data_IF_713326863320
#
_entry.id   IF_713326863320
#
_cell.length_a   1.000
_cell.length_b   1.000
_cell.length_c   1.000
_cell.angle_alpha   90.00
_cell.angle_beta   90.00
_cell.angle_gamma   90.00
#
_symmetry.space_group_name_H-M   'P 1'
#
loop_
_entity.id
_entity.type
_entity.pdbx_description
1 polymer ?
#
# COMPACT_ATOMS: atom_id res chain seq x y z
N UNK A 1 19.50 0.84 6.49
CA UNK A 1 19.36 0.50 7.93
C UNK A 1 18.31 1.68 8.52
N UNK A 2 18.25 2.64 8.48
CA UNK A 2 17.37 3.55 8.76
C UNK A 2 15.87 2.96 8.66
N UNK A 3 15.72 2.65 7.63
CA UNK A 3 14.19 2.16 7.29
C UNK A 3 13.68 0.98 7.85
N UNK A 4 14.76 -0.14 8.13
CA UNK A 4 14.42 -1.45 8.52
C UNK A 4 14.24 -0.99 10.79
N UNK A 5 15.35 0.45 10.81
CA UNK A 5 14.97 0.63 12.22
C UNK A 5 13.53 0.91 12.33
N UNK A 6 12.78 1.92 11.83
CA UNK A 6 11.04 2.20 11.81
C UNK A 6 10.43 0.98 11.14
N UNK A 7 10.97 -0.10 10.30
CA UNK A 7 9.89 -0.89 10.60
C UNK A 7 10.36 -2.14 12.13
N UNK A 8 11.14 -2.03 12.46
CA UNK A 8 11.09 -2.88 13.75
C UNK A 8 10.15 -1.91 15.12
N UNK A 9 10.58 -0.45 14.67
CA UNK A 9 9.97 0.15 15.48
C UNK A 9 8.40 -0.34 15.52
N UNK A 10 7.82 -0.08 14.92
CA UNK A 10 6.20 -0.17 14.90
C UNK A 10 5.87 -1.63 15.04
N UNK A 11 7.08 -2.82 14.53
CA UNK A 11 6.85 -4.10 15.34
C UNK A 11 6.79 -4.23 16.92
N UNK A 12 7.80 -3.01 17.17
CA UNK A 12 7.76 -3.51 18.52
C UNK A 12 6.84 -2.59 19.54
N UNK A 13 6.86 -1.33 18.78
CA UNK A 13 6.20 -0.27 19.33
C UNK A 13 4.58 0.58 19.37
N UNK A 14 4.44 -0.23 17.97
CA UNK A 14 3.11 0.12 17.52
C UNK A 14 2.47 -1.14 16.53
N UNK A 15 2.72 -2.05 17.30
CA UNK A 15 1.80 -3.11 16.66
C UNK A 15 0.63 -3.40 15.80
N UNK A 16 -0.57 -2.68 16.83
CA UNK A 16 -1.78 -2.29 16.36
C UNK A 16 -2.14 -2.12 14.78
N UNK A 17 -1.15 -1.39 14.47
CA UNK A 17 -0.76 -0.91 12.76
C UNK A 17 -0.66 -2.38 11.75
N UNK A 18 -0.24 -3.38 12.16
CA UNK A 18 -0.20 -4.93 11.86
C UNK A 18 -1.84 -5.60 12.23
N UNK A 19 -2.69 -5.14 13.01
CA UNK A 19 -3.38 -6.05 13.60
C UNK A 19 -5.05 -5.88 12.33
N UNK A 20 -5.40 -7.07 11.84
CA UNK A 20 -6.74 -7.21 11.28
C UNK A 20 -7.54 -6.10 11.28
N UNK A 21 -8.33 -5.63 10.27
CA UNK A 21 -8.90 -4.00 10.48
C UNK A 21 -10.00 -4.91 9.61
N UNK A 22 -11.80 -4.25 9.75
CA UNK A 22 -12.62 -3.95 8.83
C UNK A 22 -12.34 -2.92 7.73
N UNK A 23 -11.54 -1.72 7.64
CA UNK A 23 -10.80 -1.16 7.05
C UNK A 23 -9.81 -0.18 7.52
N UNK A 24 -8.89 -0.53 5.67
CA UNK A 24 -7.53 0.29 6.31
C UNK A 24 -7.30 1.74 5.68
N UNK A 25 -8.43 2.45 4.97
CA UNK A 25 -8.27 3.76 4.63
C UNK A 25 -8.78 4.56 5.35
N UNK A 26 -8.35 5.83 5.08
CA UNK A 26 -8.82 7.16 6.21
C UNK A 26 -10.69 7.12 6.25
N UNK A 27 -11.19 7.17 5.58
CA UNK A 27 -12.59 7.53 5.82
C UNK A 27 -13.54 6.35 5.20
N UNK A 28 -12.99 4.96 4.68
CA UNK A 28 -13.19 3.61 4.52
C UNK A 28 -13.53 3.71 3.10
N UNK A 29 -13.02 4.47 2.19
CA UNK A 29 -12.88 4.10 0.72
C UNK A 29 -12.36 2.67 0.01
N UNK A 30 -11.80 2.16 1.09
CA UNK A 30 -11.28 0.90 0.62
C UNK A 30 -12.50 -0.68 1.24
N UNK A 31 -13.53 -0.31 1.77
CA UNK A 31 -14.88 -1.01 1.79
C UNK A 31 -15.94 -0.78 0.32
N UNK A 32 -15.77 0.41 0.39
CA UNK A 32 -16.76 1.06 -0.92
C UNK A 32 -15.72 0.09 -2.11
N UNK A 33 -14.74 0.48 -2.02
CA UNK A 33 -14.18 -0.38 -3.82
C UNK A 33 -14.38 -1.80 -3.23
N UNK A 34 -13.95 -2.88 -2.69
CA UNK A 34 -14.26 -3.65 -2.12
C UNK A 34 -15.03 -4.38 -2.60
N UNK A 35 -16.40 -3.53 -2.01
CA UNK A 35 -17.88 -4.27 -2.38
C UNK A 35 -18.29 -3.86 -3.28
N UNK A 36 -17.86 -3.00 -4.50
CA UNK A 36 -18.15 -2.63 -6.04
C UNK A 36 -17.82 -4.04 -6.54
N UNK A 37 -16.51 -4.28 -6.20
CA UNK A 37 -15.64 -5.89 -7.03
C UNK A 37 -15.92 -6.88 -6.25
N UNK A 38 -17.00 -6.82 -5.35
CA UNK A 38 -17.25 -8.18 -4.22
C UNK A 38 -17.00 -9.46 -5.56
N UNK A 39 -17.64 -9.33 -6.18
CA UNK A 39 -17.98 -10.68 -7.14
C UNK A 39 -16.83 -11.11 -8.18
N UNK A 40 -15.62 -10.44 -8.01
CA UNK A 40 -14.36 -10.20 -8.80
C UNK A 40 -13.28 -10.73 -7.69
N UNK A 41 -12.55 -11.96 -7.47
CA UNK A 41 -12.01 -12.67 -6.61
C UNK A 41 -10.54 -12.36 -7.11
N UNK A 42 -10.37 -12.25 -8.33
CA UNK A 42 -8.31 -11.62 -8.65
C UNK A 42 -9.34 -10.40 -9.66
N UNK A 43 -7.78 -9.43 -9.67
CA UNK A 43 -7.72 -8.22 -10.49
C UNK A 43 -6.57 -7.38 -9.85
N UNK A 44 -6.91 -6.71 -10.43
CA UNK A 44 -5.20 -5.78 -10.90
C UNK A 44 -5.69 -3.95 -10.36
N UNK A 45 -4.52 -3.52 -9.37
CA UNK A 45 -4.81 -2.00 -9.11
C UNK A 45 -3.58 -1.49 -9.37
N UNK A 46 -3.57 -0.08 -9.48
CA UNK A 46 -2.72 1.01 -9.60
C UNK A 46 -2.69 1.87 -8.14
N UNK A 47 -1.91 2.00 -6.99
CA UNK A 47 -2.07 3.26 -6.37
C UNK A 47 -1.13 3.67 -6.55
N UNK A 48 -0.94 5.46 -7.23
CA UNK A 48 -0.62 6.61 -7.31
C UNK A 48 -0.30 7.07 -5.48
N UNK A 49 0.63 7.61 -5.60
CA UNK A 49 0.35 8.10 -3.87
C UNK A 49 0.70 7.25 -3.07
N UNK A 50 0.56 5.86 -2.91
CA UNK A 50 0.65 4.62 -2.46
C UNK A 50 0.97 4.72 -0.49
N UNK A 51 1.79 5.67 -0.21
CA UNK A 51 2.00 6.38 0.97
C UNK A 51 2.55 4.53 1.79
N UNK A 52 1.53 3.71 2.41
CA UNK A 52 1.87 2.85 3.87
C UNK A 52 0.95 1.60 2.95
N UNK A 53 1.55 0.08 3.07
CA UNK A 53 0.50 -0.75 2.66
C UNK A 53 -0.44 -0.49 3.66
N UNK A 54 -0.44 -0.72 4.69
CA UNK A 54 -1.56 -0.79 5.93
C UNK A 54 -1.85 0.36 6.15
N UNK A 55 -1.73 1.47 6.77
CA UNK A 55 -2.08 2.98 7.41
C UNK A 55 -3.08 3.67 6.22
N UNK A 56 -3.80 4.30 6.01
CA UNK A 56 -4.59 4.39 5.33
C UNK A 56 -4.35 4.38 3.71
N UNK A 57 -4.63 2.47 3.63
CA UNK A 57 -4.48 2.10 2.62
C UNK A 57 -6.13 1.82 1.51
N UNK A 58 -6.21 2.37 0.54
CA UNK A 58 -7.05 1.62 -0.15
C UNK A 58 -7.18 0.50 -0.88
N UNK A 59 -5.49 -0.24 -1.16
CA UNK A 59 -5.55 -1.41 -1.78
C UNK A 59 -5.48 -2.44 -0.91
N UNK A 60 -5.41 -2.74 0.31
CA UNK A 60 -5.18 -3.87 0.94
C UNK A 60 -6.33 -4.79 1.58
N UNK A 61 -7.13 -4.07 1.41
CA UNK A 61 -8.67 -5.07 1.27
C UNK A 61 -8.31 -5.99 -0.25
N UNK A 62 -8.16 -5.48 -1.31
CA UNK A 62 -7.87 -6.18 -2.30
C UNK A 62 -6.86 -7.13 -2.54
N UNK A 63 -5.75 -6.51 -1.70
CA UNK A 63 -4.65 -7.43 -1.85
C UNK A 63 -4.97 -8.84 -1.25
N UNK A 64 -6.00 -8.53 0.03
CA UNK A 64 -5.72 -9.73 1.23
C UNK A 64 -7.06 -10.58 0.14
N UNK A 65 -7.60 -9.93 -0.58
CA UNK A 65 -8.43 -11.12 -1.46
C UNK A 65 -7.71 -11.91 -2.49
N UNK A 66 -6.70 -11.74 -2.97
CA UNK A 66 -5.66 -12.26 -3.98
C UNK A 66 -5.53 -11.08 -5.26
N UNK A 67 -6.06 -9.79 -4.80
CA UNK A 67 -5.52 -9.50 -6.10
C UNK A 67 -4.24 -8.81 -5.48
N UNK A 68 -3.29 -8.31 -6.97
CA UNK A 68 -2.02 -7.38 -6.91
C UNK A 68 -2.25 -6.20 -7.70
N UNK A 69 -1.27 -5.40 -7.43
CA UNK A 69 -0.85 -4.39 -8.81
C UNK A 69 0.31 -3.94 -8.59
N UNK A 70 0.48 -2.56 -8.91
CA UNK A 70 1.68 -1.07 -8.59
C UNK A 70 1.08 -0.39 -7.96
N UNK A 71 2.35 0.12 -7.57
CA UNK A 71 2.43 0.77 -6.48
C UNK A 71 3.09 2.06 -6.56
N UNK A 72 3.21 3.45 -6.30
CA UNK A 72 4.07 4.47 -6.90
C UNK A 72 4.12 5.23 -5.24
N UNK A 73 5.01 5.65 -5.16
CA UNK A 73 5.36 6.99 -4.34
C UNK A 73 6.52 7.35 -4.19
N UNK A 74 6.91 8.23 -4.03
CA UNK A 74 8.29 9.37 -4.13
C UNK A 74 9.15 9.20 -2.89
N UNK A 75 8.38 8.39 -1.70
CA UNK A 75 8.66 7.57 -0.61
C UNK A 75 10.02 6.46 -0.08
N UNK A 76 11.35 6.53 -0.18
CA UNK A 76 11.64 5.46 0.18
C UNK A 76 11.44 4.91 1.02
N UNK A 77 10.67 5.11 1.95
CA UNK A 77 10.39 4.46 3.40
C UNK A 77 9.18 3.77 3.07
N UNK A 78 7.79 4.48 2.38
CA UNK A 78 7.06 3.59 1.45
C UNK A 78 7.34 2.39 0.92
N UNK A 79 8.11 2.64 -0.33
CA UNK A 79 8.35 1.44 -1.14
C UNK A 79 9.40 0.56 -0.86
N UNK A 80 9.89 0.69 0.28
CA UNK A 80 10.46 -0.02 1.11
C UNK A 80 9.27 -0.90 2.45
N UNK A 81 8.50 -0.46 2.88
CA UNK A 81 7.24 -1.19 3.24
C UNK A 81 6.59 -1.94 2.09
N UNK A 82 6.07 -1.31 1.64
CA UNK A 82 5.34 -2.29 0.02
C UNK A 82 6.38 -3.19 -0.30
N UNK A 83 7.67 -3.04 -0.30
CA UNK A 83 8.44 -4.42 -0.76
C UNK A 83 8.18 -5.59 0.28
N UNK A 84 8.38 -4.94 1.29
CA UNK A 84 8.18 -5.91 3.02
C UNK A 84 6.98 -6.72 2.71
N UNK A 85 6.07 -6.41 3.05
CA UNK A 85 4.16 -6.32 3.14
C UNK A 85 3.81 -6.99 1.91
N UNK A 86 4.06 -6.16 0.61
CA UNK A 86 3.29 -6.86 -0.55
C UNK A 86 4.17 -7.28 -1.46
N UNK A 87 4.71 -8.43 -1.36
CA UNK A 87 5.66 -9.36 -1.96
C UNK A 87 4.74 -9.77 -3.47
N UNK A 88 3.46 -9.91 -3.68
CA UNK A 88 2.92 -9.96 -5.24
C UNK A 88 2.82 -8.76 -5.94
N UNK A 89 3.18 -7.67 -5.09
CA UNK A 89 3.02 -6.62 -5.70
C UNK A 89 4.42 -6.12 -6.50
N UNK A 90 4.40 -5.11 -7.29
CA UNK A 90 5.41 -4.18 -7.68
C UNK A 90 5.09 -2.88 -7.31
N UNK A 91 6.59 -2.64 -6.56
CA UNK A 91 6.52 -1.24 -6.15
C UNK A 91 7.38 -0.53 -6.41
N UNK A 92 7.29 0.76 -7.17
CA UNK A 92 8.20 1.72 -7.69
C UNK A 92 7.93 3.21 -7.21
N UNK A 93 9.55 3.42 -6.54
CA UNK A 93 9.90 4.84 -6.00
C UNK A 93 10.07 5.77 -7.47
N UNK A 94 8.65 6.44 -7.37
CA UNK A 94 8.57 7.27 -8.84
C UNK A 94 6.99 8.02 -8.29
N UNK A 95 7.34 9.55 -8.79
CA UNK A 95 6.21 10.19 -9.00
C UNK A 95 5.07 9.92 -10.46
N UNK A 96 4.27 10.32 -10.43
CA UNK A 96 3.24 9.81 -11.87
C UNK A 96 2.73 11.54 -11.95
N UNK A 97 3.27 12.11 -13.31
CA UNK A 97 3.28 13.42 -13.89
C UNK A 97 3.07 13.23 -15.15
N UNK A 98 2.10 14.13 -16.21
CA UNK A 98 2.54 14.34 -17.38
C UNK A 98 3.81 15.06 -18.04
N UNK A 99 4.38 14.93 -16.80
CA UNK A 99 5.85 15.21 -16.97
C UNK A 99 7.03 14.23 -17.10
N UNK A 100 7.62 14.13 -18.16
CA UNK A 100 8.68 12.82 -18.70
C UNK A 100 9.89 12.80 -17.99
N UNK A 101 10.69 12.19 -17.43
CA UNK A 101 12.21 12.57 -16.67
C UNK A 101 12.10 13.18 -15.68
N UNK A 102 13.47 13.17 -14.90
CA UNK A 102 13.55 13.46 -13.31
C UNK A 102 13.07 15.04 -13.14
N UNK A 103 12.69 14.91 -12.09
CA UNK A 103 12.38 16.14 -10.98
C UNK A 103 12.90 16.24 -10.00
N UNK A 104 13.78 17.24 -9.02
CA UNK A 104 13.91 17.15 -7.66
C UNK A 104 13.08 17.93 -6.88
#
# INVERSE_FOLDING_TARGET
MLDLLKIYYYLFYRPKIFFPKKSYSLLGEDIFINNYFKNKSKGFYIDVGCYHPLEGSNTHLLYKKGWNGLNFDISDYSIKLFKFLRKRDISIRSGISNYSGKRE
#
